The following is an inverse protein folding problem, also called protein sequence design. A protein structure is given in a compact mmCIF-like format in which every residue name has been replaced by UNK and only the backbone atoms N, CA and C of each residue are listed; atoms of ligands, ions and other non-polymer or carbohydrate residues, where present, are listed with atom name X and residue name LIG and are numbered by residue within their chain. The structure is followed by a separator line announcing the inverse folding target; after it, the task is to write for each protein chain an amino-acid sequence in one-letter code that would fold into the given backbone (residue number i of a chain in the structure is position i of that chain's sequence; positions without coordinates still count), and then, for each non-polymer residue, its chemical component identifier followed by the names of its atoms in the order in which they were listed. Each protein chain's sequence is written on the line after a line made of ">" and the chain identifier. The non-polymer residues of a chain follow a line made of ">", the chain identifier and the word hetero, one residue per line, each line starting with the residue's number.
data_IF_723737394034
#
_entry.id   IF_723737394034
#
_cell.length_a   1.000
_cell.length_b   1.000
_cell.length_c   1.000
_cell.angle_alpha   90.00
_cell.angle_beta   90.00
_cell.angle_gamma   90.00
#
_symmetry.space_group_name_H-M   'P 1'
#
loop_
_entity.id
_entity.type
_entity.pdbx_description
1 polymer ?
#
# COMPACT_ATOMS: atom_id res chain seq x y z
N UNK A 1 11.22 -15.07 -49.55
CA UNK A 1 10.24 -14.12 -48.70
C UNK A 1 10.04 -15.31 -47.53
N UNK A 2 10.44 -14.58 -46.43
CA UNK A 2 10.45 -15.65 -45.49
C UNK A 2 9.35 -15.07 -44.06
N UNK A 3 8.41 -15.42 -44.60
CA UNK A 3 7.09 -15.04 -43.70
C UNK A 3 7.37 -15.45 -42.74
N UNK A 4 7.20 -17.03 -42.72
CA UNK A 4 6.81 -17.79 -41.59
C UNK A 4 7.91 -17.62 -40.42
N UNK A 5 9.20 -17.44 -41.11
CA UNK A 5 10.28 -17.31 -40.08
C UNK A 5 10.24 -16.00 -39.20
N UNK A 6 9.68 -14.89 -39.82
CA UNK A 6 9.21 -13.76 -39.25
C UNK A 6 8.78 -13.53 -38.21
N UNK A 7 7.38 -14.01 -38.77
CA UNK A 7 6.13 -14.85 -37.81
C UNK A 7 6.42 -15.75 -36.55
N UNK A 8 7.54 -16.40 -36.66
CA UNK A 8 8.11 -17.10 -35.63
C UNK A 8 9.19 -16.40 -34.64
N UNK A 9 9.74 -15.19 -35.25
CA UNK A 9 10.61 -14.76 -34.50
C UNK A 9 9.69 -13.79 -33.76
N UNK A 10 8.80 -13.07 -34.29
CA UNK A 10 7.54 -12.19 -33.34
C UNK A 10 6.86 -13.50 -32.56
N UNK A 11 6.81 -14.22 -32.88
CA UNK A 11 5.87 -14.98 -31.41
C UNK A 11 6.87 -15.26 -30.83
N UNK A 12 8.41 -15.45 -30.87
CA UNK A 12 9.17 -15.83 -29.73
C UNK A 12 9.49 -14.68 -28.99
N UNK A 13 9.99 -13.94 -29.66
CA UNK A 13 9.50 -11.94 -28.73
C UNK A 13 8.28 -12.08 -28.23
N UNK A 14 7.36 -12.12 -28.46
CA UNK A 14 6.10 -11.71 -28.13
C UNK A 14 5.96 -12.44 -26.50
N UNK A 15 6.20 -14.02 -26.32
CA UNK A 15 6.15 -15.12 -25.41
C UNK A 15 7.08 -14.70 -24.23
N UNK A 16 8.50 -14.11 -24.86
CA UNK A 16 9.53 -13.61 -23.68
C UNK A 16 9.27 -12.21 -23.29
N UNK A 17 8.61 -11.47 -23.65
CA UNK A 17 7.96 -10.31 -23.54
C UNK A 17 6.63 -10.83 -22.24
N UNK A 18 5.80 -11.21 -22.47
CA UNK A 18 4.95 -11.70 -21.95
C UNK A 18 4.96 -12.22 -20.42
N UNK A 19 6.51 -13.13 -21.01
CA UNK A 19 6.97 -13.67 -19.34
C UNK A 19 7.89 -12.60 -18.27
N UNK A 20 7.90 -11.54 -19.05
CA UNK A 20 8.68 -10.62 -18.24
C UNK A 20 7.42 -9.67 -17.87
N UNK A 21 5.83 -9.57 -18.89
CA UNK A 21 5.05 -8.91 -18.13
C UNK A 21 4.30 -9.06 -17.02
N UNK A 22 4.52 -10.93 -16.86
CA UNK A 22 3.87 -11.33 -16.10
C UNK A 22 4.73 -11.29 -14.36
N UNK A 23 5.62 -11.24 -14.71
CA UNK A 23 6.63 -11.37 -13.80
C UNK A 23 6.34 -9.80 -12.57
N UNK A 24 6.94 -8.78 -13.88
CA UNK A 24 6.24 -7.45 -13.75
C UNK A 24 4.86 -7.23 -12.75
N UNK A 25 3.63 -8.19 -13.15
CA UNK A 25 2.64 -8.16 -12.60
C UNK A 25 2.54 -8.35 -11.25
N UNK A 26 3.41 -9.64 -11.45
CA UNK A 26 3.18 -10.41 -9.67
C UNK A 26 4.18 -9.20 -8.78
N UNK A 27 4.81 -8.88 -9.21
CA UNK A 27 5.97 -7.85 -8.26
C UNK A 27 5.16 -6.81 -7.71
N UNK A 28 4.13 -6.10 -8.37
CA UNK A 28 3.28 -5.18 -8.38
C UNK A 28 2.12 -5.27 -7.67
N UNK A 29 1.83 -6.49 -8.08
CA UNK A 29 0.98 -7.29 -6.88
C UNK A 29 1.28 -7.16 -5.41
N UNK A 30 2.56 -7.43 -5.18
CA UNK A 30 3.18 -8.08 -4.12
C UNK A 30 2.98 -6.43 -3.26
N UNK A 31 4.02 -5.53 -3.99
CA UNK A 31 3.98 -4.51 -3.19
C UNK A 31 2.85 -3.60 -2.87
N UNK A 32 1.51 -4.14 -3.70
CA UNK A 32 0.17 -3.39 -3.40
C UNK A 32 -0.41 -3.84 -2.38
N UNK A 33 -0.13 -5.58 -1.94
CA UNK A 33 -0.36 -5.48 -0.91
C UNK A 33 0.34 -5.23 0.14
N UNK A 34 1.50 -5.01 0.25
CA UNK A 34 2.84 -4.30 1.16
C UNK A 34 2.40 -3.12 1.76
N UNK A 35 2.06 -2.33 0.29
CA UNK A 35 1.18 -0.77 0.61
C UNK A 35 0.13 -1.19 1.53
N UNK A 36 -0.73 -1.76 1.33
CA UNK A 36 -2.31 -2.04 1.52
C UNK A 36 -2.02 -2.31 3.37
N UNK A 37 -0.97 -3.27 3.18
CA UNK A 37 -0.94 -3.33 5.35
C UNK A 37 -0.35 -2.54 5.80
N UNK A 38 1.08 -1.54 5.18
CA UNK A 38 1.68 -0.38 5.63
C UNK A 38 -0.05 0.68 6.36
N UNK A 39 -0.62 1.49 5.08
CA UNK A 39 -1.88 2.03 5.27
C UNK A 39 -2.59 1.64 6.39
N UNK A 40 -3.09 0.00 6.51
CA UNK A 40 -3.63 -0.22 7.49
C UNK A 40 -3.20 0.01 8.89
N UNK A 41 -2.18 0.11 9.59
CA UNK A 41 -1.26 -0.19 10.59
C UNK A 41 -1.16 1.53 10.56
N UNK A 42 -0.88 2.12 9.55
CA UNK A 42 -0.95 3.43 10.13
C UNK A 42 -2.01 4.06 10.49
N UNK A 43 -3.12 3.95 9.93
CA UNK A 43 -4.62 4.14 10.05
C UNK A 43 -5.13 4.10 11.72
N UNK A 44 -4.47 2.70 12.46
CA UNK A 44 -5.08 1.97 13.47
C UNK A 44 -4.15 2.77 14.08
N UNK A 45 -3.18 3.18 13.97
CA UNK A 45 -2.08 4.42 14.58
C UNK A 45 -2.71 5.49 14.90
N UNK A 46 -2.93 6.42 13.57
CA UNK A 46 -3.79 7.38 13.43
C UNK A 46 -4.82 7.42 14.73
N UNK A 47 -5.56 5.97 14.81
CA UNK A 47 -7.14 6.37 15.53
C UNK A 47 -6.81 6.12 17.03
N UNK A 48 -5.79 5.59 17.22
CA UNK A 48 -4.74 5.36 18.95
C UNK A 48 -4.13 6.33 18.85
N UNK A 49 -3.25 7.70 18.18
CA UNK A 49 -3.51 8.65 18.71
C UNK A 49 -4.12 9.90 18.66
N UNK A 50 -5.72 9.49 18.09
CA UNK A 50 -6.12 10.73 18.13
C UNK A 50 -7.36 10.14 19.57
N UNK A 51 -7.43 9.12 19.44
CA UNK A 51 -7.84 8.25 21.32
C UNK A 51 -7.24 8.89 22.48
N UNK A 52 -5.98 9.18 22.41
CA UNK A 52 -4.95 9.07 23.35
C UNK A 52 -5.05 11.00 23.62
N UNK A 53 -5.21 11.77 22.05
CA UNK A 53 -5.32 13.17 22.48
C UNK A 53 -6.73 13.58 23.24
N UNK A 54 -7.03 12.69 23.07
CA UNK A 54 -8.74 13.60 23.64
C UNK A 54 -9.18 13.05 24.76
N UNK A 55 -7.99 11.85 25.05
CA UNK A 55 -8.28 11.48 26.49
C UNK A 55 -7.13 12.65 27.32
N UNK A 56 -6.39 13.11 26.69
CA UNK A 56 -5.27 14.29 27.26
C UNK A 56 -6.35 15.13 27.56
N UNK A 57 -6.69 15.74 26.65
CA UNK A 57 -8.05 17.32 26.54
C UNK A 57 -9.07 16.81 27.97
N UNK A 58 -9.67 15.36 27.75
CA UNK A 58 -10.15 15.38 28.99
C UNK A 58 -9.88 15.74 30.54
N UNK A 59 -8.47 15.30 30.54
CA UNK A 59 -7.80 14.94 31.57
C UNK A 59 -7.32 16.54 32.21
N UNK A 60 -6.84 17.29 30.77
CA UNK A 60 -6.61 18.81 31.44
C UNK A 60 -8.30 19.02 31.24
N UNK A 61 -8.83 19.10 30.87
CA UNK A 61 -10.39 20.12 31.14
C UNK A 61 -10.50 19.86 33.12
N UNK A 62 -10.15 18.81 33.54
CA UNK A 62 -11.27 17.83 34.26
C UNK A 62 -9.90 18.92 36.02
N UNK A 63 -8.80 19.12 35.00
CA UNK A 63 -7.58 19.67 36.40
C UNK A 63 -8.05 21.29 36.37
N UNK A 64 -7.96 21.95 35.37
CA UNK A 64 -8.94 23.31 35.05
C UNK A 64 -9.68 23.56 35.86
N UNK A 65 -10.95 22.45 35.90
CA UNK A 65 -11.98 22.90 36.51
C UNK A 65 -11.71 22.63 37.61
N UNK A 66 -10.86 21.95 38.72
CA UNK A 66 -10.45 21.27 39.97
C UNK A 66 -9.76 22.75 40.42
N UNK A 67 -8.79 23.23 39.87
CA UNK A 67 -8.03 24.43 39.76
C UNK A 67 -9.32 25.87 40.04
N UNK A 68 -10.11 25.81 39.89
CA UNK A 68 -11.01 26.88 38.90
C UNK A 68 -12.19 26.77 40.22
N UNK A 69 -12.34 25.89 40.48
CA UNK A 69 -12.79 25.58 42.23
C UNK A 69 -12.50 25.88 43.30
#
# INVERSE_FOLDING_TARGET
>A
MNTINEILVEILKLKKENKILKNIIKDLKDRNNSLKNQLDIHKKNELKLASQLENFKMYIKALENKILQ
#
